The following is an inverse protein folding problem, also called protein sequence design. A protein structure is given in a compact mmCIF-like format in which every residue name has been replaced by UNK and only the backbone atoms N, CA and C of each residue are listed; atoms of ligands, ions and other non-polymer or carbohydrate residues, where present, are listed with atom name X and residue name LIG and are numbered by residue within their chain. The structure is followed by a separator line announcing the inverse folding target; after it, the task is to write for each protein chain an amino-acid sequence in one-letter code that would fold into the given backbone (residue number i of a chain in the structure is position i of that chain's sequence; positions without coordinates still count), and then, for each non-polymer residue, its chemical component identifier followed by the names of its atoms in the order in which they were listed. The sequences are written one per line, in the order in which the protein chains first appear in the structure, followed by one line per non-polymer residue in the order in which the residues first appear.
data_IF_879608924748
#
_entry.id   IF_879608924748
#
_cell.length_a   1.000
_cell.length_b   1.000
_cell.length_c   1.000
_cell.angle_alpha   90.00
_cell.angle_beta   90.00
_cell.angle_gamma   90.00
#
_symmetry.space_group_name_H-M   'P 1'
#
loop_
_entity.id
_entity.type
_entity.pdbx_description
1 polymer ?
#
# COMPACT_ATOMS: atom_id res chain seq x y z
N UNK A 1 20.71 -2.15 -18.75
CA UNK A 1 20.25 -1.90 -17.28
C UNK A 1 21.74 -1.82 -16.76
N UNK A 2 21.92 -0.56 -15.87
CA UNK A 2 23.23 -0.88 -15.04
C UNK A 2 22.67 -1.34 -13.72
N UNK A 3 23.78 -2.51 -13.51
CA UNK A 3 23.68 -3.15 -11.75
C UNK A 3 24.56 -2.02 -11.26
N UNK A 4 24.51 -1.78 -10.18
CA UNK A 4 24.78 -1.41 -8.95
C UNK A 4 26.31 -2.68 -8.91
N UNK A 5 27.62 -2.99 -8.99
CA UNK A 5 28.83 -3.15 -8.80
C UNK A 5 28.71 -3.53 -7.45
N UNK A 6 29.23 -4.92 -7.25
CA UNK A 6 29.06 -5.95 -6.44
C UNK A 6 30.85 -6.14 -5.88
N UNK A 7 31.65 -6.10 -4.86
CA UNK A 7 32.81 -6.17 -4.56
C UNK A 7 33.44 -7.18 -5.38
N UNK A 8 32.64 -8.69 -5.56
CA UNK A 8 33.54 -9.52 -5.64
C UNK A 8 33.00 -10.09 -6.85
N UNK A 9 32.30 -9.45 -7.83
CA UNK A 9 31.20 -9.90 -8.82
C UNK A 9 31.87 -9.10 -10.20
N UNK A 10 32.54 -8.89 -10.77
CA UNK A 10 32.94 -8.39 -11.82
C UNK A 10 32.25 -8.68 -13.59
N UNK A 11 31.36 -10.00 -13.16
CA UNK A 11 30.99 -10.71 -14.12
C UNK A 11 29.61 -10.03 -14.68
N UNK A 12 29.46 -9.30 -15.99
CA UNK A 12 28.14 -8.81 -16.34
C UNK A 12 27.06 -9.99 -16.59
N UNK A 13 26.46 -10.99 -16.15
CA UNK A 13 25.94 -12.12 -16.77
C UNK A 13 24.46 -11.16 -16.03
N UNK A 14 23.26 -11.59 -16.62
CA UNK A 14 22.20 -11.04 -16.84
C UNK A 14 21.59 -11.56 -15.04
N UNK A 15 21.97 -13.15 -14.67
CA UNK A 15 22.07 -13.56 -13.37
C UNK A 15 22.80 -12.78 -12.14
N UNK A 16 24.10 -12.30 -12.81
CA UNK A 16 24.57 -11.12 -11.35
C UNK A 16 24.24 -10.17 -11.59
N UNK A 17 23.71 -9.58 -12.35
CA UNK A 17 22.84 -8.04 -12.12
C UNK A 17 21.40 -8.74 -11.03
N UNK A 18 21.06 -9.50 -11.40
CA UNK A 18 19.42 -10.10 -10.43
C UNK A 18 19.84 -10.50 -9.54
N UNK A 19 20.53 -11.17 -8.88
CA UNK A 19 20.78 -11.74 -7.77
C UNK A 19 22.24 -10.94 -6.99
N UNK A 20 22.20 -10.24 -6.50
CA UNK A 20 22.55 -9.52 -5.10
C UNK A 20 23.78 -9.80 -4.26
N UNK A 21 22.30 -10.85 -3.68
CA UNK A 21 22.45 -11.67 -2.77
C UNK A 21 22.42 -13.46 -2.74
N UNK A 22 22.38 -14.16 -1.56
CA UNK A 22 21.91 -15.26 -1.36
C UNK A 22 20.38 -15.28 -2.03
N UNK A 23 19.88 -15.99 -2.79
CA UNK A 23 18.36 -16.06 -3.44
C UNK A 23 17.87 -17.52 -2.18
N UNK A 24 16.89 -16.94 -1.47
CA UNK A 24 15.92 -18.36 -1.26
C UNK A 24 15.24 -18.91 -2.79
N UNK A 25 16.10 -20.60 -2.37
CA UNK A 25 15.85 -21.21 -3.52
C UNK A 25 14.08 -21.64 -3.64
N UNK A 26 13.66 -21.70 -2.27
CA UNK A 26 12.10 -22.21 -1.91
C UNK A 26 11.45 -20.70 -3.12
N UNK A 27 11.17 -19.21 -2.48
CA UNK A 27 11.05 -18.54 -2.84
C UNK A 27 10.96 -18.28 -4.36
N UNK A 28 12.43 -18.38 -4.99
CA UNK A 28 11.72 -18.74 -6.71
C UNK A 28 11.89 -20.08 -7.21
N UNK A 29 11.62 -21.22 -6.64
CA UNK A 29 10.58 -22.43 -6.88
C UNK A 29 9.19 -21.84 -6.65
N UNK A 30 8.73 -20.99 -6.16
CA UNK A 30 7.11 -20.30 -5.79
C UNK A 30 7.08 -19.64 -7.33
N UNK A 31 7.80 -18.87 -7.48
CA UNK A 31 7.39 -17.60 -8.38
C UNK A 31 7.08 -18.18 -9.80
N UNK A 32 6.91 -19.29 -10.60
CA UNK A 32 6.09 -19.99 -11.24
C UNK A 32 5.09 -19.94 -10.79
N UNK A 33 4.60 -20.44 -10.16
CA UNK A 33 2.98 -20.76 -9.46
C UNK A 33 2.04 -19.16 -9.23
N UNK A 34 3.12 -18.35 -8.63
CA UNK A 34 2.76 -16.67 -8.24
C UNK A 34 2.40 -16.43 -9.70
N UNK A 35 3.07 -16.37 -10.45
CA UNK A 35 3.07 -15.85 -12.12
C UNK A 35 1.91 -16.40 -12.64
N UNK A 36 1.67 -17.99 -12.24
CA UNK A 36 0.44 -18.81 -13.27
C UNK A 36 -0.89 -18.29 -12.73
N UNK A 37 -0.81 -18.04 -11.04
CA UNK A 37 -2.08 -17.39 -10.11
C UNK A 37 -2.31 -16.53 -11.03
N UNK A 38 -1.36 -15.21 -10.84
CA UNK A 38 -1.87 -13.61 -11.19
C UNK A 38 -2.32 -13.44 -12.86
N UNK A 39 -1.55 -14.51 -13.78
CA UNK A 39 -1.35 -14.20 -15.44
C UNK A 39 -2.31 -13.99 -16.32
N UNK A 40 -3.75 -14.36 -15.80
CA UNK A 40 -5.13 -14.54 -16.56
C UNK A 40 -6.00 -13.48 -15.62
N UNK A 41 -5.49 -12.84 -14.36
CA UNK A 41 -6.48 -12.30 -13.53
C UNK A 41 -6.00 -10.98 -13.79
N UNK A 42 -5.13 -10.22 -14.31
CA UNK A 42 -4.56 -8.44 -14.01
C UNK A 42 -5.89 -7.86 -14.45
N UNK A 43 -6.56 -7.79 -15.50
CA UNK A 43 -7.57 -7.00 -15.42
C UNK A 43 -8.68 -6.92 -14.24
N UNK A 44 -8.81 -7.91 -13.90
CA UNK A 44 -9.80 -7.93 -12.93
C UNK A 44 -9.80 -7.83 -11.86
N UNK A 45 -8.50 -7.83 -11.61
CA UNK A 45 -7.80 -7.24 -10.28
C UNK A 45 -7.65 -5.78 -10.32
N UNK A 46 -7.13 -4.96 -11.13
CA UNK A 46 -6.97 -4.02 -11.36
C UNK A 46 -8.35 -2.92 -11.58
N UNK A 47 -9.11 -3.87 -11.85
CA UNK A 47 -10.91 -3.40 -11.80
C UNK A 47 -11.07 -3.08 -10.11
N UNK A 48 -10.55 -4.51 -9.86
CA UNK A 48 -11.62 -4.58 -8.51
C UNK A 48 -10.59 -3.60 -7.68
N UNK A 49 -9.70 -3.38 -7.69
CA UNK A 49 -9.09 -2.64 -7.01
C UNK A 49 -9.36 -0.81 -6.57
N UNK A 50 -9.17 -0.36 -8.26
CA UNK A 50 -9.92 0.77 -8.44
C UNK A 50 -11.14 1.02 -8.14
N UNK A 51 -12.54 -0.05 -8.04
CA UNK A 51 -13.47 0.67 -7.26
C UNK A 51 -13.15 0.48 -5.68
N UNK A 52 -12.13 -0.33 -5.11
CA UNK A 52 -12.12 -0.17 -3.40
C UNK A 52 -11.28 1.14 -3.03
N UNK A 53 -10.65 1.62 -3.97
CA UNK A 53 -9.99 2.87 -4.52
C UNK A 53 -10.93 3.60 -4.41
N UNK A 54 -12.08 3.66 -4.78
CA UNK A 54 -13.60 4.52 -5.50
C UNK A 54 -13.73 4.89 -4.64
N UNK A 55 -14.36 3.83 -3.40
CA UNK A 55 -14.58 4.10 -2.20
C UNK A 55 -14.45 4.20 -0.70
N UNK A 56 -13.09 4.65 -0.62
CA UNK A 56 -11.78 4.94 0.14
C UNK A 56 -11.45 6.52 -0.24
N UNK A 57 -11.67 6.96 -1.61
CA UNK A 57 -10.89 7.58 -1.56
C UNK A 57 -12.50 8.78 -1.66
N UNK A 58 -13.69 8.53 -1.73
CA UNK A 58 -14.77 9.16 -2.05
C UNK A 58 -14.97 9.41 -0.69
N UNK A 59 -14.94 8.68 0.49
CA UNK A 59 -15.07 8.69 1.59
C UNK A 59 -14.11 9.92 2.24
N UNK A 60 -12.98 9.76 2.14
CA UNK A 60 -11.95 11.08 2.61
C UNK A 60 -11.65 11.99 1.77
N UNK A 61 -12.05 11.83 0.77
CA UNK A 61 -12.38 13.41 -0.27
C UNK A 61 -13.49 13.81 0.33
N UNK A 62 -14.74 13.38 1.02
CA UNK A 62 -15.81 14.08 1.39
C UNK A 62 -16.05 14.72 2.69
N UNK A 63 -14.64 14.93 2.94
CA UNK A 63 -14.34 15.25 4.95
C UNK A 63 -13.47 16.56 4.83
N UNK A 64 -13.90 17.08 4.92
CA UNK A 64 -12.67 18.89 5.49
C UNK A 64 -11.62 18.77 6.57
N UNK A 65 -11.74 17.81 7.13
CA UNK A 65 -10.98 17.78 7.96
C UNK A 65 -9.81 16.28 7.52
N UNK A 66 -9.84 16.09 6.42
CA UNK A 66 -9.22 15.13 5.83
C UNK A 66 -8.36 15.67 5.02
N UNK A 67 -6.95 14.85 5.12
CA UNK A 67 -6.02 15.72 3.94
C UNK A 67 -5.32 14.92 3.45
N UNK A 68 -5.58 14.42 2.06
CA UNK A 68 -4.83 12.58 1.24
C UNK A 68 -3.82 13.29 0.71
N UNK A 69 -2.77 12.65 0.93
CA UNK A 69 -1.42 12.68 0.46
C UNK A 69 -1.08 11.73 -1.04
N UNK A 70 -1.02 12.63 -1.90
CA UNK A 70 -0.90 12.02 -3.69
C UNK A 70 -2.17 12.02 -4.37
N UNK A 71 -2.09 11.59 -4.96
CA UNK A 71 -3.34 11.63 -6.53
C UNK A 71 -4.91 11.59 -5.33
N UNK A 72 -5.42 11.48 -6.02
CA UNK A 72 -7.23 11.27 -5.14
C UNK A 72 -8.03 10.90 -5.82
N UNK A 73 -7.80 10.77 -7.58
CA UNK A 73 -8.26 10.24 -8.34
C UNK A 73 -7.67 8.76 -8.13
N UNK A 74 -9.13 8.02 -8.33
CA UNK A 74 -9.38 6.20 -8.02
C UNK A 74 -8.98 5.72 -9.74
N UNK A 75 -8.01 6.74 -10.68
CA UNK A 75 -7.59 6.00 -11.68
C UNK A 75 -6.32 4.99 -11.49
N UNK A 76 -6.25 3.67 -12.00
CA UNK A 76 -5.63 2.49 -11.75
C UNK A 76 -4.04 3.33 -13.03
N UNK A 77 -4.27 3.74 -13.63
CA UNK A 77 -3.54 4.45 -14.34
C UNK A 77 -2.45 5.64 -14.12
N UNK A 78 -3.02 5.83 -12.87
CA UNK A 78 -2.18 7.05 -12.18
C UNK A 78 -1.91 6.92 -10.46
N UNK A 79 -2.39 5.73 -10.09
CA UNK A 79 -2.24 5.20 -8.72
C UNK A 79 -2.61 3.79 -8.44
N UNK A 80 -1.82 2.99 -7.31
CA UNK A 80 -2.22 1.95 -7.06
C UNK A 80 -3.06 1.84 -5.60
N UNK A 81 -3.56 1.04 -5.08
CA UNK A 81 -4.69 1.26 -3.83
C UNK A 81 -3.92 0.94 -2.56
N UNK A 82 -2.86 1.98 -2.59
CA UNK A 82 -2.58 2.45 -1.10
C UNK A 82 -2.84 3.59 -1.07
N UNK A 83 -3.41 4.53 0.00
CA UNK A 83 -3.94 5.91 0.42
C UNK A 83 -3.21 6.32 1.84
N UNK A 84 -2.84 7.34 1.45
CA UNK A 84 -1.77 7.86 2.75
C UNK A 84 -2.77 9.40 3.18
N UNK A 85 -2.37 9.58 4.20
CA UNK A 85 -3.78 10.72 4.65
C UNK A 85 -3.67 11.13 6.05
N UNK A 86 -3.63 12.12 6.46
CA UNK A 86 -3.70 12.70 7.86
C UNK A 86 -5.46 13.45 8.22
N UNK A 87 -5.55 13.66 9.16
CA UNK A 87 -7.08 13.76 10.05
C UNK A 87 -6.77 14.72 11.00
N UNK A 88 -7.07 16.13 10.80
CA UNK A 88 -7.12 17.48 11.41
C UNK A 88 -7.46 17.36 12.77
N UNK A 89 -7.14 17.73 14.12
CA UNK A 89 -6.76 17.37 15.22
C UNK A 89 -6.35 16.02 15.99
N UNK A 90 -6.01 15.01 14.90
CA UNK A 90 -5.75 13.77 15.38
C UNK A 90 -4.33 13.54 15.18
N UNK A 91 -3.62 12.91 16.09
CA UNK A 91 -1.89 11.96 15.86
C UNK A 91 -2.64 10.60 15.24
N UNK A 92 -1.30 10.37 14.49
CA UNK A 92 -1.75 9.06 13.35
C UNK A 92 -1.63 7.96 13.66
N UNK A 93 -1.09 7.74 15.05
CA UNK A 93 -0.94 6.67 16.25
C UNK A 93 -1.93 6.48 16.72
N UNK A 94 -2.60 7.68 17.07
CA UNK A 94 -3.56 7.65 18.32
C UNK A 94 -5.04 7.25 17.64
N UNK A 95 -5.09 7.55 16.05
CA UNK A 95 -6.26 7.40 15.13
C UNK A 95 -6.26 5.74 14.65
N UNK A 96 -5.22 5.39 14.66
CA UNK A 96 -5.30 4.09 14.23
C UNK A 96 -5.50 3.09 14.98
N UNK A 97 -4.69 3.83 16.56
CA UNK A 97 -4.80 2.92 17.78
C UNK A 97 -6.72 2.47 17.81
N UNK A 98 -6.98 3.73 18.14
CA UNK A 98 -8.47 4.14 17.94
C UNK A 98 -9.22 3.22 16.99
N UNK A 99 -9.61 3.33 15.80
CA UNK A 99 -9.82 2.31 15.08
C UNK A 99 -9.65 0.85 15.34
N UNK A 100 -8.59 0.23 15.89
CA UNK A 100 -8.09 -1.20 16.11
C UNK A 100 -9.28 -1.57 17.56
N UNK A 101 -9.18 -0.68 18.16
CA UNK A 101 -10.29 -0.53 19.24
C UNK A 101 -11.65 -1.07 19.11
N UNK A 102 -12.02 -0.31 17.97
CA UNK A 102 -13.48 -0.43 17.54
C UNK A 102 -13.85 -1.48 17.25
N UNK A 103 -12.71 -1.73 16.26
CA UNK A 103 -13.12 -3.41 15.22
C UNK A 103 -11.32 -3.76 14.76
N UNK A 104 -11.15 -5.09 15.21
CA UNK A 104 -10.17 -5.98 15.05
C UNK A 104 -10.00 -6.37 13.20
N UNK A 105 -11.18 -5.91 12.56
CA UNK A 105 -10.99 -6.17 11.12
C UNK A 105 -10.40 -5.36 10.22
N UNK A 106 -9.68 -4.35 10.61
CA UNK A 106 -8.85 -3.09 10.05
C UNK A 106 -7.32 -3.48 10.32
N UNK A 107 -6.31 -3.61 9.82
CA UNK A 107 -4.78 -3.17 10.04
C UNK A 107 -4.76 -2.15 9.17
N UNK A 108 -4.69 -1.32 9.96
CA UNK A 108 -3.86 0.28 9.30
C UNK A 108 -2.73 0.30 9.76
N UNK A 109 -1.54 1.20 9.04
CA UNK A 109 -0.30 1.82 9.45
C UNK A 109 -0.62 2.85 9.40
N UNK A 110 0.63 3.43 10.90
CA UNK A 110 0.77 4.51 10.82
C UNK A 110 2.24 5.08 10.58
N UNK A 111 3.03 6.02 10.57
CA UNK A 111 4.23 6.43 10.50
C UNK A 111 4.87 6.84 9.39
N UNK A 112 5.98 7.46 8.94
CA UNK A 112 6.87 8.08 7.99
C UNK A 112 7.70 6.42 7.09
N UNK A 113 7.34 5.73 7.02
CA UNK A 113 7.28 4.87 5.90
C UNK A 113 8.90 4.65 5.43
N UNK A 114 9.85 5.22 6.11
CA UNK A 114 10.88 5.60 6.04
C UNK A 114 11.67 6.93 5.14
N UNK A 115 10.48 7.73 4.56
CA UNK A 115 10.55 8.50 3.76
C UNK A 115 10.42 9.98 5.03
N UNK A 116 11.64 10.04 5.82
CA UNK A 116 12.37 11.15 6.55
C UNK A 116 11.72 12.26 5.89
N UNK A 117 12.69 12.95 4.85
CA UNK A 117 12.60 13.79 3.93
C UNK A 117 11.31 14.36 3.53
N UNK A 118 10.36 13.45 2.94
CA UNK A 118 9.25 13.74 2.65
C UNK A 118 8.57 14.22 4.07
N UNK A 119 8.58 13.68 5.00
CA UNK A 119 7.44 14.31 6.40
C UNK A 119 8.21 15.25 6.70
N UNK A 120 9.86 15.83 6.65
CA UNK A 120 10.22 16.99 6.96
C UNK A 120 9.55 18.33 6.31
N UNK A 121 9.41 17.86 4.40
CA UNK A 121 8.81 18.71 3.50
C UNK A 121 7.71 19.22 3.59
N UNK A 122 6.58 17.75 3.59
CA UNK A 122 5.54 18.31 4.28
C UNK A 122 4.76 18.39 5.30
N UNK A 123 5.83 19.12 6.84
CA UNK A 123 5.85 19.61 7.19
C UNK A 123 4.81 18.61 9.00
N UNK A 124 5.32 16.85 8.44
CA UNK A 124 4.24 16.23 9.04
C UNK A 124 4.60 15.91 10.36
N UNK A 125 3.90 15.41 11.68
CA UNK A 125 4.54 14.97 13.17
C UNK A 125 4.88 13.69 12.73
N UNK A 126 5.82 13.30 14.05
CA UNK A 126 6.77 11.99 14.56
C UNK A 126 5.84 11.02 14.14
N UNK A 127 4.58 10.79 14.14
CA UNK A 127 3.80 10.04 13.78
C UNK A 127 3.28 9.74 12.46
N UNK A 128 3.76 11.01 11.71
CA UNK A 128 3.47 10.78 10.20
C UNK A 128 2.31 10.92 9.54
N UNK A 129 1.77 9.54 8.89
CA UNK A 129 0.51 9.56 8.29
C UNK A 129 -0.04 7.99 8.90
N UNK A 130 -1.74 8.09 8.24
CA UNK A 130 -2.14 6.96 8.33
C UNK A 130 -2.34 6.27 7.09
N UNK A 131 -1.91 5.46 6.88
CA UNK A 131 -1.83 4.46 5.32
C UNK A 131 -2.61 3.48 5.62
N UNK A 132 -3.70 2.98 4.39
CA UNK A 132 -4.50 1.81 4.19
C UNK A 132 -4.02 1.32 3.04
N UNK A 133 -3.69 0.26 2.82
CA UNK A 133 -4.04 -0.48 1.59
C UNK A 133 -3.95 -1.50 1.68
N UNK A 134 -4.85 -2.07 0.08
CA UNK A 134 -6.19 -2.50 -0.02
C UNK A 134 -5.27 -3.71 -1.44
N UNK A 135 -5.86 -4.80 -1.61
CA UNK A 135 -5.47 -5.64 -2.32
C UNK A 135 -7.05 -6.34 -3.04
N UNK A 136 -6.35 -7.42 -4.11
CA UNK A 136 -7.57 -7.98 -4.96
C UNK A 136 -8.17 -9.04 -3.91
N UNK A 137 -7.90 -9.45 -2.82
CA UNK A 137 -8.34 -10.43 -1.91
C UNK A 137 -9.17 -9.68 -0.70
N UNK A 138 -8.99 -8.19 -0.79
CA UNK A 138 -10.17 -7.37 -0.46
C UNK A 138 -11.38 -7.28 -0.80
N UNK A 139 -12.71 -6.97 0.44
CA UNK A 139 -14.05 -6.85 -0.45
C UNK A 139 -14.45 -5.58 0.37
N UNK A 140 -15.37 -4.98 -1.05
CA UNK A 140 -15.79 -3.71 -0.52
C UNK A 140 -16.68 -3.29 0.46
N UNK A 141 -16.88 -4.64 1.60
CA UNK A 141 -18.16 -4.60 2.62
C UNK A 141 -16.78 -4.22 3.86
N UNK A 142 -15.74 -3.83 3.60
CA UNK A 142 -14.69 -3.57 4.96
C UNK A 142 -14.95 -2.32 4.63
N UNK A 143 -15.07 -1.25 3.89
CA UNK A 143 -15.24 0.10 4.14
C UNK A 143 -17.05 0.68 4.47
N UNK A 144 -17.98 -0.62 4.68
CA UNK A 144 -19.22 0.23 5.33
C UNK A 144 -19.16 0.11 6.56
N UNK A 145 -20.45 0.75 7.51
CA UNK A 145 -20.28 1.09 8.42
C UNK A 145 -20.90 -0.39 9.58
N UNK A 146 -20.38 -0.58 10.58
CA UNK A 146 -20.92 -1.88 11.65
C UNK A 146 -22.43 -1.73 11.16
N UNK A 147 -22.93 -3.24 10.70
CA UNK A 147 -23.84 -3.53 10.32
C UNK A 147 -24.25 -4.71 8.93
N UNK A 148 -23.48 -4.60 8.10
CA UNK A 148 -23.23 -5.28 6.99
C UNK A 148 -22.14 -6.09 6.84
N UNK A 149 -22.15 -7.34 7.36
CA UNK A 149 -21.45 -8.65 7.29
C UNK A 149 -20.19 -8.90 7.00
N UNK A 150 -19.44 -10.07 7.82
CA UNK A 150 -18.31 -10.11 7.56
C UNK A 150 -17.31 -9.82 6.61
N UNK A 151 -15.56 -9.44 6.63
CA UNK A 151 -15.06 -9.28 5.94
C UNK A 151 -14.36 -10.45 5.71
#
# INVERSE_FOLDING_TARGET
MRSLGHFFNQHVTLENKMALAASSYELVAALPSAVEYLGGQWEAIARHEAELQGLLLGFLNARDDVTVYGETSADGAVRVPTVSFTVKGWDSKELVESVEKVTSKFGFRWGLFYSVRLKEYLGLSQNGVVRISMVHYNTGMCGRPPGYGVC
#
